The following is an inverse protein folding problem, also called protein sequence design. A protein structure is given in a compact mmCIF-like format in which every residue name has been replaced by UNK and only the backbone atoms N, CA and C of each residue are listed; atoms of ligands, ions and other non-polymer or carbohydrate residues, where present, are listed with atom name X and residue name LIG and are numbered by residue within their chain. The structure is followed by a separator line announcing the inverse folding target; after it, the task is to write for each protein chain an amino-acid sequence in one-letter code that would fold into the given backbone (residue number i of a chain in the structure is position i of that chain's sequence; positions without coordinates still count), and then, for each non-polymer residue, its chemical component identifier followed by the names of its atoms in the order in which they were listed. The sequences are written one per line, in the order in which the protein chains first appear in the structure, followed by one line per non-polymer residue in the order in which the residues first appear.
data_IF_276835957329
#
_entry.id   IF_276835957329
#
_cell.length_a   1.000
_cell.length_b   1.000
_cell.length_c   1.000
_cell.angle_alpha   90.00
_cell.angle_beta   90.00
_cell.angle_gamma   90.00
#
_symmetry.space_group_name_H-M   'P 1'
#
loop_
_entity.id
_entity.type
_entity.pdbx_description
1 polymer ?
#
# COMPACT_ATOMS: atom_id res chain seq x y z
N UNK A 1 -4.90 -7.87 -20.17
CA UNK A 1 -4.10 -7.71 -21.32
C UNK A 1 -2.58 -8.30 -20.22
N UNK A 2 -1.59 -9.25 -20.67
CA UNK A 2 -0.55 -9.43 -20.19
C UNK A 2 0.35 -7.96 -19.83
N UNK A 3 1.03 -7.90 -18.54
CA UNK A 3 1.87 -6.80 -17.90
C UNK A 3 2.50 -6.34 -19.00
N UNK A 4 3.97 -7.28 -19.69
CA UNK A 4 4.82 -6.78 -20.61
C UNK A 4 3.96 -5.90 -21.57
N UNK A 5 3.36 -6.28 -22.45
CA UNK A 5 2.22 -5.58 -23.40
C UNK A 5 1.73 -4.68 -22.99
N UNK A 6 1.34 -4.48 -21.84
CA UNK A 6 0.67 -3.04 -20.83
C UNK A 6 1.48 -2.01 -21.04
N UNK A 7 2.78 -2.75 -20.40
CA UNK A 7 3.99 -1.59 -20.20
C UNK A 7 4.52 -1.16 -21.25
N UNK A 8 4.71 -1.87 -22.58
CA UNK A 8 5.20 -1.91 -23.83
C UNK A 8 4.06 -0.35 -24.40
N UNK A 9 2.79 -0.65 -24.44
CA UNK A 9 1.66 0.27 -25.02
C UNK A 9 1.65 1.31 -24.18
N UNK A 10 1.85 1.39 -22.70
CA UNK A 10 1.46 2.42 -22.14
C UNK A 10 2.87 3.74 -22.13
N UNK A 11 3.91 2.63 -22.14
CA UNK A 11 5.12 3.53 -22.69
C UNK A 11 4.95 4.71 -23.35
N UNK A 12 4.38 3.34 -24.80
CA UNK A 12 4.43 3.76 -26.37
C UNK A 12 3.36 5.35 -26.30
N UNK A 13 2.26 5.03 -25.44
CA UNK A 13 1.26 6.29 -25.44
C UNK A 13 1.77 7.64 -24.80
N UNK A 14 2.67 6.94 -23.66
CA UNK A 14 3.15 8.00 -23.15
C UNK A 14 4.28 8.66 -23.65
N UNK A 15 4.91 8.57 -24.63
CA UNK A 15 6.32 8.76 -25.43
C UNK A 15 5.37 9.92 -26.43
N UNK A 16 4.96 9.08 -27.34
CA UNK A 16 3.71 10.23 -28.25
C UNK A 16 3.77 10.88 -27.56
N UNK A 17 2.81 11.33 -26.37
CA UNK A 17 1.82 12.43 -25.77
C UNK A 17 3.33 13.61 -25.01
N UNK A 18 4.37 12.64 -25.19
CA UNK A 18 5.26 13.90 -24.80
C UNK A 18 5.97 14.86 -25.36
N UNK A 19 5.69 14.33 -27.01
CA UNK A 19 5.34 15.56 -27.64
C UNK A 19 5.23 17.00 -28.12
N UNK A 20 3.58 16.66 -27.04
CA UNK A 20 3.02 18.47 -27.29
C UNK A 20 2.46 18.47 -25.67
N UNK A 21 2.61 19.26 -24.98
CA UNK A 21 2.66 19.52 -23.57
C UNK A 21 0.62 19.33 -23.30
N UNK A 22 0.05 19.83 -23.87
CA UNK A 22 -1.12 20.05 -24.03
C UNK A 22 -1.52 18.38 -24.00
N UNK A 23 -1.25 17.69 -25.02
CA UNK A 23 -1.10 15.88 -24.92
C UNK A 23 -1.11 15.32 -23.39
N UNK A 24 0.31 15.91 -23.25
CA UNK A 24 0.42 15.19 -22.40
C UNK A 24 0.15 15.13 -20.79
N UNK A 25 -0.75 16.35 -20.82
CA UNK A 25 -1.16 16.59 -19.34
C UNK A 25 -2.47 16.32 -19.75
N UNK A 26 -3.07 15.79 -21.25
CA UNK A 26 -4.54 15.09 -20.76
C UNK A 26 -4.30 13.69 -20.64
N UNK A 27 -3.14 13.09 -21.43
CA UNK A 27 -3.22 11.46 -21.08
C UNK A 27 -3.00 11.54 -19.17
N UNK A 28 -1.78 12.21 -18.74
CA UNK A 28 -1.87 12.18 -17.23
C UNK A 28 -2.66 11.97 -16.73
N UNK A 29 -3.33 13.43 -16.75
CA UNK A 29 -4.88 13.15 -15.95
C UNK A 29 -5.75 12.05 -16.32
N UNK A 30 -6.05 11.77 -16.88
CA UNK A 30 -6.88 10.51 -17.49
C UNK A 30 -6.45 9.45 -16.97
N UNK A 31 -5.33 8.75 -16.84
CA UNK A 31 -4.16 7.42 -17.04
C UNK A 31 -4.17 7.80 -15.11
N UNK A 32 -4.01 9.01 -14.42
CA UNK A 32 -4.18 9.17 -12.82
C UNK A 32 -5.39 8.92 -12.38
N UNK A 33 -6.43 9.42 -13.31
CA UNK A 33 -8.42 9.25 -12.87
C UNK A 33 -8.38 7.59 -12.94
N UNK A 34 -7.67 6.83 -13.94
CA UNK A 34 -8.21 5.88 -14.11
C UNK A 34 -7.40 4.50 -13.58
N UNK A 35 -5.81 4.90 -13.21
CA UNK A 35 -5.43 3.68 -12.81
C UNK A 35 -4.80 4.67 -11.10
N UNK A 36 -4.69 5.29 -10.72
CA UNK A 36 -3.98 5.38 -9.71
C UNK A 36 -5.07 6.38 -8.51
N UNK A 37 -6.71 6.62 -8.77
CA UNK A 37 -7.32 7.56 -8.11
C UNK A 37 -7.65 6.42 -6.93
N UNK A 38 -7.50 6.29 -6.21
CA UNK A 38 -8.45 5.48 -4.75
C UNK A 38 -9.57 4.45 -5.27
N UNK A 39 -10.51 5.66 -5.54
CA UNK A 39 -11.93 5.44 -6.21
C UNK A 39 -12.25 4.55 -7.34
N UNK A 40 -11.16 4.89 -8.53
CA UNK A 40 -11.16 3.73 -9.83
C UNK A 40 -11.56 2.38 -9.49
N UNK A 41 -12.69 1.93 -10.01
CA UNK A 41 -12.60 0.51 -10.55
C UNK A 41 -11.73 -0.08 -11.25
N UNK A 42 -10.91 0.45 -12.11
CA UNK A 42 -9.67 0.24 -12.68
C UNK A 42 -8.31 0.33 -12.37
N UNK A 43 -8.21 0.74 -10.63
CA UNK A 43 -6.75 1.19 -10.30
C UNK A 43 -6.06 -0.21 -10.40
N UNK A 44 -5.04 0.45 -10.87
CA UNK A 44 -3.73 -0.44 -11.04
C UNK A 44 -2.25 -0.10 -10.85
N UNK A 45 -1.64 -0.31 -9.93
CA UNK A 45 -0.54 0.50 -9.83
C UNK A 45 0.49 0.44 -10.53
N UNK A 46 0.29 -1.17 -10.96
CA UNK A 46 1.33 -1.79 -12.31
C UNK A 46 1.55 -1.30 -13.56
N UNK A 47 -0.11 -0.73 -14.08
CA UNK A 47 -0.25 -0.15 -15.13
C UNK A 47 0.15 0.98 -15.44
N UNK A 48 0.38 2.17 -13.65
CA UNK A 48 0.45 3.18 -13.63
C UNK A 48 1.84 3.46 -13.76
N UNK A 49 2.43 2.37 -13.51
CA UNK A 49 4.45 2.60 -13.21
C UNK A 49 5.13 3.31 -14.55
N UNK A 50 4.74 1.95 -15.44
CA UNK A 50 5.42 3.08 -16.72
C UNK A 50 5.04 4.31 -17.55
N UNK A 51 3.91 4.68 -16.95
CA UNK A 51 3.49 5.89 -17.25
C UNK A 51 3.82 7.18 -16.61
N UNK A 52 4.36 6.72 -14.94
CA UNK A 52 4.97 7.76 -13.96
C UNK A 52 6.41 7.71 -14.37
N UNK A 53 7.01 6.34 -15.02
CA UNK A 53 8.17 6.74 -15.74
C UNK A 53 8.71 7.53 -16.69
N UNK A 54 7.65 7.27 -17.82
CA UNK A 54 7.50 8.41 -19.17
C UNK A 54 7.77 10.25 -18.33
N UNK A 55 6.49 10.18 -17.32
CA UNK A 55 6.43 11.69 -16.46
C UNK A 55 7.86 12.04 -15.92
N UNK A 56 8.34 11.37 -15.56
CA UNK A 56 9.61 11.74 -14.55
C UNK A 56 10.73 12.00 -15.26
N UNK A 57 11.04 11.02 -16.63
CA UNK A 57 12.11 11.85 -17.50
C UNK A 57 11.67 12.83 -19.04
N UNK A 58 10.07 13.20 -18.75
CA UNK A 58 9.55 13.98 -19.95
C UNK A 58 10.49 15.21 -20.04
N UNK A 59 10.55 15.47 -20.95
CA UNK A 59 11.56 16.89 -21.28
C UNK A 59 10.54 18.27 -21.02
N UNK A 60 9.46 17.99 -21.06
CA UNK A 60 7.90 19.05 -21.02
C UNK A 60 7.76 18.98 -19.73
N UNK A 61 8.44 18.18 -18.17
CA UNK A 61 7.70 19.21 -16.96
C UNK A 61 9.01 19.40 -16.88
N UNK A 62 9.15 20.72 -16.04
CA UNK A 62 10.20 20.74 -15.34
C UNK A 62 10.01 20.57 -13.62
N UNK A 63 11.23 20.74 -13.08
CA UNK A 63 11.30 20.07 -11.93
C UNK A 63 10.35 19.58 -10.70
N UNK A 64 9.75 20.51 -10.75
CA UNK A 64 8.37 20.79 -9.31
C UNK A 64 7.38 20.03 -10.24
N UNK A 65 6.87 19.93 -11.28
CA UNK A 65 6.06 19.11 -11.97
C UNK A 65 6.42 17.65 -12.07
N UNK A 66 7.71 17.58 -11.65
CA UNK A 66 7.66 16.33 -11.53
C UNK A 66 8.29 15.38 -10.44
N UNK A 67 8.21 16.80 -9.00
CA UNK A 67 8.26 15.95 -7.67
C UNK A 67 7.05 14.50 -7.22
N UNK A 68 5.43 15.41 -7.95
CA UNK A 68 4.58 13.89 -7.98
C UNK A 68 4.87 12.91 -8.62
N UNK A 69 4.74 13.01 -9.88
CA UNK A 69 5.07 11.31 -10.48
C UNK A 69 6.29 10.84 -10.13
N UNK A 70 7.34 11.83 -9.57
CA UNK A 70 8.82 10.83 -8.56
C UNK A 70 8.54 10.06 -7.30
N UNK A 71 7.47 11.08 -6.70
CA UNK A 71 7.09 10.28 -5.27
C UNK A 71 5.96 9.57 -5.36
N UNK A 72 4.85 9.65 -6.65
CA UNK A 72 4.23 8.14 -6.53
C UNK A 72 5.02 7.43 -7.14
N UNK A 73 5.62 7.20 -8.28
CA UNK A 73 6.99 5.93 -8.67
C UNK A 73 7.64 5.18 -7.51
N UNK A 74 8.24 6.19 -6.62
CA UNK A 74 8.87 5.58 -5.18
C UNK A 74 7.77 4.79 -4.49
N UNK A 75 6.73 5.17 -4.56
CA UNK A 75 5.72 4.76 -3.34
C UNK A 75 5.19 3.33 -4.05
N UNK A 76 4.77 3.73 -5.27
CA UNK A 76 4.03 2.15 -6.07
C UNK A 76 4.96 0.89 -6.17
N UNK A 77 6.16 1.36 -6.04
CA UNK A 77 7.31 0.75 -6.34
C UNK A 77 7.57 -0.59 -5.14
N UNK A 78 7.52 0.06 -4.05
CA UNK A 78 7.90 -0.61 -2.68
C UNK A 78 7.44 -1.82 -2.50
N UNK A 79 6.07 -1.97 -3.02
CA UNK A 79 5.26 -3.64 -2.31
C UNK A 79 4.85 -3.49 -3.78
N UNK A 80 5.10 -4.22 -4.38
CA UNK A 80 4.67 -4.95 -5.82
C UNK A 80 4.44 -6.52 -5.60
N UNK A 81 3.62 -7.12 -6.33
CA UNK A 81 3.52 -8.29 -6.06
C UNK A 81 4.25 -9.22 -6.83
N UNK A 82 4.96 -10.27 -5.79
CA UNK A 82 5.81 -10.97 -6.25
C UNK A 82 7.36 -10.36 -5.75
N UNK A 83 7.54 -9.50 -5.08
CA UNK A 83 8.72 -8.73 -4.63
C UNK A 83 8.78 -8.79 -2.90
N UNK A 84 9.97 -8.75 -2.21
CA UNK A 84 10.00 -8.46 -0.75
C UNK A 84 9.41 -7.38 -0.54
N UNK A 85 8.29 -7.44 0.14
CA UNK A 85 7.88 -6.03 0.94
C UNK A 85 8.73 -4.89 1.69
N UNK A 86 8.44 -4.34 1.81
CA UNK A 86 9.64 -2.96 2.27
C UNK A 86 9.31 -3.10 3.73
N UNK A 87 10.74 -3.70 4.50
CA UNK A 87 10.44 -4.07 6.09
C UNK A 87 10.33 -1.89 6.76
N UNK A 88 9.85 -2.47 7.67
CA UNK A 88 9.45 -1.31 8.74
C UNK A 88 9.53 -1.46 10.24
N UNK A 89 9.46 -0.80 10.93
CA UNK A 89 9.61 -1.22 12.68
C UNK A 89 8.43 -0.74 12.89
N UNK A 90 7.83 -1.53 13.85
CA UNK A 90 6.82 -1.24 15.10
C UNK A 90 7.26 -1.59 16.57
N UNK A 91 6.25 -1.08 17.29
CA UNK A 91 6.29 -0.95 18.50
C UNK A 91 5.07 -1.95 19.06
N UNK A 92 5.05 -2.56 20.25
CA UNK A 92 4.47 -3.60 20.80
C UNK A 92 4.01 -2.34 22.17
N UNK A 93 2.48 -3.21 22.66
CA UNK A 93 2.07 -2.56 23.97
C UNK A 93 3.20 -2.54 24.93
N UNK A 94 3.72 -3.30 24.84
CA UNK A 94 5.16 -3.43 26.27
C UNK A 94 5.86 -2.87 25.99
N UNK A 95 6.21 -1.68 25.12
CA UNK A 95 7.36 -0.85 24.55
C UNK A 95 8.76 -1.55 23.56
N UNK A 96 8.56 -3.17 23.14
CA UNK A 96 9.32 -3.76 22.66
C UNK A 96 9.36 -3.20 21.29
N UNK A 97 10.27 -3.60 20.55
CA UNK A 97 10.38 -3.01 19.05
C UNK A 97 10.74 -3.96 18.47
N UNK A 98 10.25 -4.38 16.94
CA UNK A 98 10.46 -5.42 16.23
C UNK A 98 9.83 -5.03 14.48
N UNK A 99 10.36 -5.51 13.63
CA UNK A 99 10.23 -5.07 12.18
C UNK A 99 9.08 -6.13 11.14
N UNK A 100 8.67 -5.99 10.31
CA UNK A 100 7.79 -6.90 9.65
C UNK A 100 8.52 -8.18 9.14
N UNK A 101 9.88 -7.97 8.91
CA UNK A 101 10.51 -8.84 8.21
C UNK A 101 11.05 -10.15 9.51
N UNK A 102 10.82 -9.48 10.81
CA UNK A 102 11.08 -10.28 11.79
C UNK A 102 9.81 -11.32 12.16
N UNK A 103 8.95 -11.47 11.18
CA UNK A 103 7.91 -12.15 11.73
C UNK A 103 7.72 -13.47 10.90
N UNK A 104 7.42 -14.58 11.45
CA UNK A 104 7.76 -15.81 11.04
C UNK A 104 6.76 -16.48 10.69
N UNK A 105 6.17 -16.68 9.67
CA UNK A 105 4.83 -17.30 9.07
C UNK A 105 5.18 -17.41 7.53
N UNK A 106 4.04 -18.45 7.26
CA UNK A 106 4.13 -18.82 5.43
C UNK A 106 3.39 -17.27 4.79
N UNK A 107 2.26 -16.82 5.78
CA UNK A 107 1.39 -15.59 5.46
C UNK A 107 1.72 -14.59 6.59
N UNK A 108 2.01 -13.35 6.05
CA UNK A 108 1.70 -12.20 7.36
C UNK A 108 0.46 -11.52 6.68
N UNK A 109 -0.95 -11.03 7.43
CA UNK A 109 -2.02 -10.13 6.92
C UNK A 109 -1.73 -9.53 7.88
N UNK A 110 -1.58 -7.64 7.04
CA UNK A 110 -0.73 -7.35 7.39
C UNK A 110 -2.17 -5.68 7.78
N UNK A 111 -2.40 -4.96 8.55
CA UNK A 111 -3.40 -4.10 8.64
C UNK A 111 -2.88 -2.89 9.05
N UNK A 112 -2.98 -1.89 8.28
CA UNK A 112 -3.26 -0.67 9.76
C UNK A 112 -4.60 0.14 9.80
N UNK A 113 -4.47 0.03 10.89
CA UNK A 113 -5.80 -0.38 12.13
C UNK A 113 -6.18 1.58 12.17
N UNK A 114 -7.24 1.84 12.75
CA UNK A 114 -7.61 3.45 13.13
C UNK A 114 -8.76 2.84 13.71
N UNK A 115 -9.01 2.94 15.58
CA UNK A 115 -9.66 2.66 16.26
C UNK A 115 -11.52 3.16 15.64
N UNK A 116 -11.03 4.43 15.59
CA UNK A 116 -12.20 5.07 15.14
C UNK A 116 -12.80 4.58 13.86
N UNK A 117 -12.22 4.00 13.23
CA UNK A 117 -12.69 3.36 12.03
C UNK A 117 -13.30 2.38 11.69
N UNK A 118 -14.81 2.41 11.56
CA UNK A 118 -15.77 1.52 11.28
C UNK A 118 -15.37 0.34 10.12
N UNK A 119 -14.61 0.52 9.10
CA UNK A 119 -14.62 -0.27 8.23
C UNK A 119 -13.26 -1.14 8.89
N UNK A 120 -12.78 -0.43 9.71
CA UNK A 120 -11.51 -1.73 10.14
C UNK A 120 -12.15 -2.34 11.30
N UNK A 121 -13.29 -2.34 11.64
CA UNK A 121 -13.56 -2.85 12.73
C UNK A 121 -14.67 -4.27 11.43
N UNK A 122 -15.17 -3.58 10.71
CA UNK A 122 -16.09 -4.96 10.12
C UNK A 122 -15.09 -5.99 9.46
N UNK A 123 -13.89 -5.38 8.87
CA UNK A 123 -12.47 -6.11 8.21
C UNK A 123 -11.97 -7.11 9.31
N UNK A 124 -11.97 -6.96 10.40
CA UNK A 124 -10.99 -7.28 11.99
C UNK A 124 -12.42 -8.48 11.81
N UNK A 125 -13.49 -8.08 11.81
CA UNK A 125 -14.17 -8.67 12.09
C UNK A 125 -14.93 -10.02 11.33
N UNK A 126 -14.25 -9.70 10.06
CA UNK A 126 -14.48 -10.42 8.96
C UNK A 126 -13.36 -11.74 9.47
N UNK A 127 -12.46 -11.31 9.49
CA UNK A 127 -10.96 -12.40 9.72
C UNK A 127 -11.21 -13.22 11.04
N UNK A 128 -12.10 -12.41 11.66
CA UNK A 128 -12.05 -13.47 13.67
C UNK A 128 -12.88 -14.43 12.64
N UNK A 129 -14.27 -14.27 12.14
CA UNK A 129 -14.78 -15.05 11.96
C UNK A 129 -14.72 -16.43 10.80
N UNK A 130 -13.88 -16.00 10.07
CA UNK A 130 -13.18 -16.67 8.91
C UNK A 130 -12.05 -18.29 9.69
N UNK A 131 -13.34 -19.28 9.30
CA UNK A 131 -12.45 -20.90 9.71
C UNK A 131 -11.21 -20.73 8.79
N UNK A 132 -11.09 -20.63 7.76
CA UNK A 132 -9.67 -21.33 7.19
C UNK A 132 -8.83 -20.13 7.91
N UNK A 133 -8.97 -18.64 7.84
CA UNK A 133 -7.95 -18.06 8.50
C UNK A 133 -7.55 -18.46 10.05
N UNK A 134 -7.87 -18.69 10.86
CA UNK A 134 -8.12 -19.34 12.15
C UNK A 134 -7.47 -20.92 12.32
N UNK A 135 -7.74 -22.24 10.92
CA UNK A 135 -7.40 -23.02 11.17
C UNK A 135 -5.81 -22.84 10.73
N UNK A 136 -5.73 -22.07 9.78
CA UNK A 136 -4.28 -21.80 9.47
C UNK A 136 -3.07 -20.93 10.71
N UNK A 137 -4.05 -19.81 11.18
CA UNK A 137 -3.58 -19.37 12.09
C UNK A 137 -3.60 -19.97 13.67
N UNK A 138 -3.77 -21.38 13.43
CA UNK A 138 -3.41 -22.32 14.79
C UNK A 138 -2.34 -22.91 14.27
N UNK A 139 -2.24 -23.74 13.10
CA UNK A 139 -0.77 -24.50 12.38
C UNK A 139 0.22 -23.25 12.59
N UNK A 140 0.24 -21.78 12.93
CA UNK A 140 1.54 -21.22 12.87
C UNK A 140 1.41 -20.99 11.67
N UNK A 141 0.67 -20.78 10.50
CA UNK A 141 1.27 -20.24 9.07
C UNK A 141 0.60 -18.81 8.57
N UNK A 142 0.02 -18.91 9.48
CA UNK A 142 -0.71 -16.89 9.63
C UNK A 142 -0.13 -16.46 10.55
N UNK A 143 0.06 -15.16 10.89
CA UNK A 143 0.03 -14.29 11.44
C UNK A 143 -0.23 -12.91 11.00
N UNK A 144 -1.27 -12.27 12.26
CA UNK A 144 -1.84 -11.23 11.91
C UNK A 144 -0.96 -10.26 12.23
N UNK A 145 -0.32 -9.19 11.96
CA UNK A 145 0.13 -7.83 12.48
C UNK A 145 -0.97 -6.95 12.38
N UNK A 146 -1.29 -6.00 13.13
CA UNK A 146 -1.67 -4.98 12.93
C UNK A 146 -1.01 -3.62 13.78
N UNK A 147 -1.17 -2.12 12.61
CA UNK A 147 -0.10 -1.55 13.58
C UNK A 147 -1.06 -0.01 13.46
N UNK A 148 -1.22 0.98 14.51
CA UNK A 148 -1.78 1.67 14.46
C UNK A 148 -0.85 2.95 14.40
N UNK A 149 -1.30 3.60 13.28
CA UNK A 149 -0.44 5.03 12.40
C UNK A 149 -0.24 6.02 12.73
N UNK A 150 -1.32 6.37 14.00
CA UNK A 150 -1.50 8.09 14.64
C UNK A 150 -1.00 7.92 16.36
N UNK A 151 -1.26 9.11 16.45
CA UNK A 151 -0.10 9.83 17.82
C UNK A 151 -0.93 9.84 18.72
N UNK A 152 -2.26 9.59 18.73
CA UNK A 152 -2.87 9.23 19.55
C UNK A 152 -3.04 7.89 20.48
N UNK A 153 -1.86 7.33 21.13
CA UNK A 153 -1.84 6.27 21.96
C UNK A 153 -2.85 5.88 23.32
N UNK A 154 -3.30 6.63 23.54
CA UNK A 154 -4.21 6.69 24.15
C UNK A 154 -5.59 5.48 23.64
N UNK A 155 -5.82 6.67 23.06
CA UNK A 155 -7.11 5.56 22.08
C UNK A 155 -6.48 4.18 21.87
N UNK A 156 -5.43 4.19 21.23
CA UNK A 156 -5.02 2.57 20.65
C UNK A 156 -5.08 1.81 21.83
N UNK A 157 -4.58 2.10 22.79
CA UNK A 157 -4.34 1.33 24.35
C UNK A 157 -5.90 0.87 24.43
N UNK A 158 -7.00 2.01 24.79
CA UNK A 158 -7.94 1.19 25.15
C UNK A 158 -8.70 0.34 24.17
N UNK A 159 -8.29 0.60 22.60
CA UNK A 159 -8.81 0.00 21.72
C UNK A 159 -7.95 -1.58 21.68
N UNK A 160 -7.13 -2.04 22.52
CA UNK A 160 -6.56 -3.04 22.67
C UNK A 160 -7.57 -4.22 23.35
N UNK A 161 -8.27 -3.81 23.97
CA UNK A 161 -9.13 -4.98 24.81
C UNK A 161 -10.21 -5.49 24.07
N UNK A 162 -10.65 -5.09 22.75
CA UNK A 162 -11.20 -5.88 21.66
C UNK A 162 -10.52 -6.47 20.56
N UNK A 163 -9.29 -6.26 20.44
CA UNK A 163 -8.34 -6.55 19.28
C UNK A 163 -7.91 -8.15 19.95
N UNK A 164 -8.03 -9.47 18.97
CA UNK A 164 -7.50 -10.65 18.78
C UNK A 164 -6.43 -10.87 19.87
N UNK A 165 -5.73 -11.34 20.78
CA UNK A 165 -5.06 -11.88 22.05
C UNK A 165 -3.54 -12.64 20.82
N UNK A 166 -3.92 -13.52 20.05
CA UNK A 166 -3.58 -14.34 19.28
C UNK A 166 -2.79 -12.96 18.05
N UNK A 167 -3.21 -11.79 17.90
CA UNK A 167 -2.47 -10.89 16.58
C UNK A 167 -1.64 -10.16 17.35
N UNK A 168 -0.51 -9.60 16.66
CA UNK A 168 0.31 -8.86 17.04
C UNK A 168 -0.19 -7.39 16.72
N UNK A 169 -0.28 -6.86 17.98
CA UNK A 169 -1.16 -5.92 18.24
C UNK A 169 0.02 -4.41 18.10
N UNK A 170 0.49 -3.52 17.44
CA UNK A 170 1.81 -2.86 17.72
C UNK A 170 1.53 -1.27 16.89
N UNK A 171 1.89 0.09 17.37
CA UNK A 171 1.62 1.21 16.85
C UNK A 171 2.91 1.51 16.07
N UNK A 172 2.71 2.44 15.02
CA UNK A 172 4.30 3.24 14.97
C UNK A 172 4.75 4.32 16.09
N UNK A 173 5.74 4.05 16.10
CA UNK A 173 6.63 5.31 17.40
C UNK A 173 6.94 6.69 16.34
N UNK A 174 6.90 6.95 14.87
CA UNK A 174 7.58 7.38 13.58
C UNK A 174 7.21 8.62 13.43
N UNK A 175 5.95 8.81 13.85
CA UNK A 175 4.76 10.00 14.17
C UNK A 175 5.11 11.07 14.97
#
# INVERSE_FOLDING_TARGET
IPRDKADTLLTSLMRRASTSRPVLDFFSMITETVLHDPNSPMRNDEYYIPILEVLVESPLLNEYERLIPAYDLDMISKNRIGTTATDFSYTLSDGRTSTLHDIKATYTILMFINPDCPMCAEICDKIVASPLINELSEMGHIKTLTVYPDADLEAWRNHLAHMPRKWINAYDKGM
#
